data_IF_369987381001
#
_entry.id   IF_369987381001
#
_cell.length_a   1.000
_cell.length_b   1.000
_cell.length_c   1.000
_cell.angle_alpha   90.00
_cell.angle_beta   90.00
_cell.angle_gamma   90.00
#
_symmetry.space_group_name_H-M   'P 1'
#
loop_
_entity.id
_entity.type
_entity.pdbx_description
1 polymer ?
#
# COMPACT_ATOMS: atom_id res chain seq x y z
N UNK A 1 -6.88 9.41 20.49
CA UNK A 1 -6.51 9.70 21.89
C UNK A 1 -7.18 8.39 22.08
N UNK A 2 -7.87 7.31 21.77
CA UNK A 2 -8.16 6.04 22.32
C UNK A 2 -6.93 5.12 22.46
N UNK A 3 -5.73 4.87 21.61
CA UNK A 3 -4.66 4.10 21.36
C UNK A 3 -3.80 4.41 22.57
N UNK A 4 -3.68 5.99 22.63
CA UNK A 4 -2.85 6.54 23.83
C UNK A 4 -3.06 6.17 24.91
N UNK A 5 -4.40 6.61 25.12
CA UNK A 5 -5.08 6.16 26.65
C UNK A 5 -5.00 4.47 26.79
N UNK A 6 -5.24 3.75 25.91
CA UNK A 6 -5.01 2.04 26.77
C UNK A 6 -3.21 1.77 26.33
N UNK A 7 -2.53 2.41 25.93
CA UNK A 7 -1.24 2.57 25.69
C UNK A 7 -0.44 0.97 24.77
N UNK A 8 -1.64 0.88 23.63
CA UNK A 8 -1.39 -0.28 22.40
C UNK A 8 -2.43 -0.22 21.60
N UNK A 9 -1.98 -0.59 20.41
CA UNK A 9 -2.69 -0.32 19.24
C UNK A 9 -1.50 -0.43 17.54
N UNK A 10 -2.78 -0.52 16.72
CA UNK A 10 -1.68 -0.95 15.63
C UNK A 10 -2.17 -0.07 14.52
N UNK A 11 -1.70 1.17 13.75
CA UNK A 11 -2.25 1.57 12.30
C UNK A 11 -1.72 1.06 11.34
N UNK A 12 -2.43 0.60 10.64
CA UNK A 12 -2.44 0.51 9.10
C UNK A 12 -2.72 0.88 7.85
N UNK A 13 -1.25 1.60 7.32
CA UNK A 13 -2.01 2.40 6.19
C UNK A 13 -1.46 1.67 4.51
N UNK A 14 -2.29 1.79 4.18
CA UNK A 14 -2.11 1.01 2.71
C UNK A 14 -1.62 2.07 1.82
N UNK A 15 -0.41 2.59 1.64
CA UNK A 15 0.06 3.07 0.28
C UNK A 15 -0.21 2.84 -1.30
N UNK A 16 1.11 2.45 -1.68
CA UNK A 16 1.14 2.27 -3.44
C UNK A 16 2.57 2.17 -3.68
N UNK A 17 3.21 1.55 -4.41
CA UNK A 17 4.73 1.63 -5.02
C UNK A 17 4.65 2.82 -5.52
N UNK A 18 3.76 3.84 -5.87
CA UNK A 18 3.79 4.83 -6.38
C UNK A 18 4.51 6.11 -5.02
N UNK A 19 4.74 5.60 -3.92
CA UNK A 19 5.44 5.98 -2.92
C UNK A 19 6.87 5.80 -2.65
N UNK A 20 7.42 4.84 -3.79
CA UNK A 20 8.93 4.45 -3.66
C UNK A 20 9.62 5.44 -5.00
N UNK A 21 8.81 5.34 -5.88
CA UNK A 21 9.56 6.20 -7.29
C UNK A 21 8.03 7.00 -8.14
N UNK A 22 8.21 7.95 -8.71
CA UNK A 22 7.32 8.73 -9.70
C UNK A 22 7.08 8.00 -10.77
N UNK A 23 6.07 8.41 -11.18
CA UNK A 23 5.88 7.70 -12.56
C UNK A 23 5.16 8.55 -13.64
N UNK A 24 5.74 8.45 -14.78
CA UNK A 24 5.04 9.13 -15.96
C UNK A 24 3.38 9.21 -15.87
N UNK A 25 3.08 10.57 -16.17
CA UNK A 25 2.02 10.86 -15.97
C UNK A 25 1.31 10.61 -15.15
N UNK A 26 1.70 10.21 -13.62
CA UNK A 26 1.32 10.23 -12.34
C UNK A 26 1.45 11.09 -11.18
N UNK A 27 2.14 12.27 -11.46
CA UNK A 27 2.70 13.34 -10.87
C UNK A 27 1.90 13.77 -9.19
N UNK A 28 0.83 13.77 -9.55
CA UNK A 28 -0.04 14.40 -8.52
C UNK A 28 -0.30 12.97 -7.63
N UNK A 29 -0.70 12.04 -8.19
CA UNK A 29 -0.69 10.14 -7.75
C UNK A 29 0.35 10.33 -7.14
N UNK A 30 1.76 10.37 -7.41
CA UNK A 30 2.54 9.81 -7.02
C UNK A 30 2.98 10.86 -5.34
N UNK A 31 2.83 12.11 -5.55
CA UNK A 31 2.77 12.99 -4.39
C UNK A 31 2.12 12.99 -3.67
N UNK A 32 0.94 12.61 -3.85
CA UNK A 32 -0.18 11.90 -2.35
C UNK A 32 -0.02 10.70 -1.87
N UNK A 33 0.53 9.80 -2.84
CA UNK A 33 1.37 8.60 -2.07
C UNK A 33 2.59 8.87 -1.13
N UNK A 34 3.65 9.58 -1.88
CA UNK A 34 4.89 10.41 -1.44
C UNK A 34 4.51 10.83 0.38
N UNK A 35 3.68 11.60 -0.08
CA UNK A 35 2.84 12.45 1.31
C UNK A 35 2.86 10.90 2.18
N UNK A 36 2.17 10.01 2.23
CA UNK A 36 1.74 9.08 2.87
C UNK A 36 2.22 8.47 3.84
N UNK A 37 4.00 8.12 2.80
CA UNK A 37 4.97 7.55 3.16
C UNK A 37 5.44 8.49 4.28
N UNK A 38 6.10 9.45 4.46
CA UNK A 38 6.51 10.62 5.05
C UNK A 38 5.12 10.70 6.59
N UNK A 39 3.88 11.31 5.94
CA UNK A 39 3.35 11.14 7.45
C UNK A 39 3.38 9.56 8.02
N UNK A 40 3.49 7.94 7.81
CA UNK A 40 3.37 7.21 8.16
C UNK A 40 4.63 6.86 9.13
N UNK A 41 5.76 7.53 8.32
CA UNK A 41 7.40 7.51 9.48
C UNK A 41 7.30 8.46 10.53
N UNK A 42 7.04 9.77 10.64
CA UNK A 42 6.22 10.92 10.97
C UNK A 42 5.51 10.03 12.32
N UNK A 43 4.31 9.98 11.95
CA UNK A 43 3.57 9.19 13.11
C UNK A 43 3.94 8.45 13.97
N UNK A 44 4.57 7.49 13.58
CA UNK A 44 5.44 5.74 14.30
C UNK A 44 6.48 7.21 15.14
N UNK A 45 7.10 7.69 14.66
CA UNK A 45 7.59 8.43 15.67
C UNK A 45 7.06 8.79 17.11
N UNK A 46 5.88 9.60 16.52
CA UNK A 46 4.92 10.40 17.49
C UNK A 46 4.18 9.46 18.06
N UNK A 47 4.13 8.34 18.16
CA UNK A 47 3.31 7.55 18.72
C UNK A 47 3.82 5.96 19.28
N UNK A 48 5.37 5.74 18.67
CA UNK A 48 6.17 4.73 19.24
C UNK A 48 6.24 4.54 21.04
N UNK A 49 6.44 5.34 21.47
CA UNK A 49 6.48 5.55 23.45
C UNK A 49 5.12 5.28 23.45
N UNK A 50 4.01 5.57 22.78
CA UNK A 50 2.13 5.13 23.75
C UNK A 50 2.21 3.70 23.49
N UNK A 51 3.28 2.58 22.94
CA UNK A 51 2.96 1.62 22.44
C UNK A 51 1.75 1.06 21.24
N UNK A 52 2.13 2.54 20.44
CA UNK A 52 1.19 2.32 19.44
C UNK A 52 1.87 1.85 17.76
N UNK A 53 2.26 1.14 17.52
CA UNK A 53 2.68 0.23 16.37
C UNK A 53 1.86 1.17 14.84
N UNK A 54 3.01 1.48 13.78
CA UNK A 54 2.84 1.68 12.64
C UNK A 54 3.42 1.23 11.47
N UNK A 55 2.11 0.74 10.51
CA UNK A 55 2.94 -0.20 9.28
C UNK A 55 2.36 0.66 7.84
N UNK A 56 3.01 0.47 7.31
CA UNK A 56 2.92 1.05 5.88
C UNK A 56 2.86 -0.20 4.50
N UNK A 57 1.92 -0.48 4.24
CA UNK A 57 2.07 -1.46 2.52
C UNK A 57 1.99 -0.64 1.61
N UNK A 58 2.76 -0.92 0.93
CA UNK A 58 2.98 -0.05 -0.65
C UNK A 58 2.85 -1.26 -1.60
N UNK A 59 1.68 -1.43 -2.06
CA UNK A 59 1.05 -2.58 -3.20
C UNK A 59 1.25 -1.88 -4.45
N UNK A 60 2.13 -3.27 -5.55
CA UNK A 60 1.80 -2.76 -6.49
C UNK A 60 0.76 -2.73 -7.29
N UNK A 61 0.33 -3.23 -8.25
CA UNK A 61 -0.88 -3.33 -9.05
C UNK A 61 -1.64 -4.63 -8.62
N UNK A 62 -2.96 -3.86 -7.78
CA UNK A 62 -4.05 -5.09 -7.57
C UNK A 62 -5.00 -5.35 -8.71
N UNK A 63 -5.42 -6.16 -8.74
CA UNK A 63 -6.57 -6.87 -9.84
C UNK A 63 -7.93 -6.19 -8.70
N UNK A 64 -7.86 -5.48 -8.69
CA UNK A 64 -9.51 -4.65 -8.23
C UNK A 64 -10.24 -3.59 -9.33
N UNK A 65 -11.51 -3.41 -9.37
CA UNK A 65 -12.31 -1.80 -9.62
C UNK A 65 -11.54 -0.98 -10.09
N UNK A 66 -10.49 -0.77 -9.11
CA UNK A 66 -9.48 0.56 -8.87
C UNK A 66 -9.15 1.17 -10.69
N UNK A 67 -9.25 0.53 -11.30
CA UNK A 67 -8.53 0.05 -13.29
C UNK A 67 -9.64 0.03 -13.81
N UNK A 68 -10.84 0.16 -13.58
CA UNK A 68 -11.94 0.78 -14.36
C UNK A 68 -11.89 1.56 -15.42
N UNK A 69 -11.92 2.70 -14.85
CA UNK A 69 -12.12 4.08 -15.13
C UNK A 69 -10.36 4.72 -15.94
N UNK A 70 -9.54 3.85 -15.79
CA UNK A 70 -8.29 4.28 -16.33
C UNK A 70 -7.61 3.71 -17.66
N UNK A 71 -6.62 4.33 -18.05
CA UNK A 71 -6.53 3.65 -19.98
C UNK A 71 -5.28 2.48 -19.76
N UNK A 72 -5.07 1.98 -18.70
CA UNK A 72 -4.24 0.78 -18.52
C UNK A 72 -4.95 0.12 -16.84
N UNK A 73 -4.42 -1.27 -16.77
CA UNK A 73 -4.66 -2.41 -16.27
C UNK A 73 -3.60 -2.54 -15.62
N UNK A 74 -3.85 -4.40 -15.08
CA UNK A 74 -2.65 -5.50 -14.70
C UNK A 74 -3.03 -5.71 -15.85
N UNK A 75 -2.00 -7.21 -16.42
CA UNK A 75 -2.02 -7.98 -17.56
C UNK A 75 -2.80 -9.35 -16.87
N UNK A 76 -3.29 -9.91 -17.58
CA UNK A 76 -4.41 -10.92 -17.76
C UNK A 76 -3.67 -12.27 -16.85
N UNK A 77 -2.44 -12.72 -16.88
CA UNK A 77 -2.12 -13.52 -16.34
C UNK A 77 -2.11 -13.46 -14.99
N UNK A 78 -2.32 -14.34 -13.69
CA UNK A 78 -1.88 -14.35 -12.38
C UNK A 78 -0.94 -13.69 -11.61
N UNK A 79 0.03 -13.99 -11.90
CA UNK A 79 1.23 -13.38 -12.23
C UNK A 79 1.76 -11.52 -12.21
N UNK A 80 0.71 -11.16 -13.06
CA UNK A 80 1.27 -10.06 -13.47
C UNK A 80 -0.11 -9.10 -12.72
N UNK A 81 -0.61 -9.27 -11.47
CA UNK A 81 -1.30 -8.37 -10.53
C UNK A 81 -0.81 -9.24 -9.12
N UNK A 82 -1.29 -8.44 -7.99
CA UNK A 82 -1.92 -8.68 -6.72
C UNK A 82 -3.25 -9.00 -6.70
N UNK A 83 -3.50 -10.20 -6.06
CA UNK A 83 -5.32 -10.21 -5.34
C UNK A 83 -5.04 -9.73 -4.58
N UNK A 84 -6.29 -8.95 -3.93
CA UNK A 84 -6.94 -8.92 -2.53
C UNK A 84 -6.45 -9.64 -1.61
N UNK A 85 -6.65 -10.42 -1.53
CA UNK A 85 -6.18 -11.78 -0.62
C UNK A 85 -4.98 -11.16 -0.11
N UNK A 86 -3.58 -11.61 -1.00
CA UNK A 86 -2.90 -10.90 -0.75
C UNK A 86 -2.52 -10.12 0.67
N UNK A 87 -2.88 -9.15 -0.25
CA UNK A 87 -3.02 -7.80 0.99
C UNK A 87 -3.32 -7.99 2.50
N UNK A 88 -4.62 -8.71 2.38
CA UNK A 88 -5.18 -9.16 3.69
C UNK A 88 -4.84 -10.11 4.28
N UNK A 89 -3.63 -11.22 3.80
CA UNK A 89 -2.96 -11.52 4.57
C UNK A 89 -1.89 -10.89 4.70
N UNK A 90 -1.57 -10.56 4.38
CA UNK A 90 0.38 -9.33 4.60
C UNK A 90 -0.47 -8.62 5.60
N UNK A 91 -2.26 -8.10 5.68
CA UNK A 91 -1.91 -7.29 7.17
C UNK A 91 -2.70 -8.19 7.91
N UNK A 92 -2.95 -9.32 8.07
CA UNK A 92 -3.24 -9.93 9.34
C UNK A 92 -1.49 -10.41 9.70
N UNK A 93 -0.81 -11.21 9.03
CA UNK A 93 0.55 -11.58 9.44
C UNK A 93 1.06 -10.86 10.07
N UNK A 94 0.90 -9.21 9.50
CA UNK A 94 1.15 -7.62 10.01
C UNK A 94 0.93 -7.50 11.72
N UNK A 95 -0.35 -7.64 11.74
CA UNK A 95 -0.99 -7.82 13.11
C UNK A 95 -0.81 -9.01 13.72
N UNK A 96 -0.69 -9.84 13.43
CA UNK A 96 -0.01 -11.04 14.52
C UNK A 96 1.48 -11.31 14.62
N UNK A 97 2.22 -10.13 14.13
CA UNK A 97 3.42 -10.23 14.50
C UNK A 97 3.82 -9.81 16.48
N UNK A 98 4.66 -9.93 17.06
CA UNK A 98 4.82 -9.44 18.24
C UNK A 98 4.82 -8.32 18.78
N UNK A 99 4.21 -7.93 19.84
CA UNK A 99 4.08 -6.67 20.62
C UNK A 99 5.30 -6.25 20.52
N UNK A 100 6.16 -6.26 20.70
CA UNK A 100 7.72 -5.52 20.96
C UNK A 100 8.65 -5.55 19.29
N UNK A 101 8.13 -6.28 17.98
CA UNK A 101 8.24 -5.57 17.09
C UNK A 101 7.31 -4.82 16.08
N UNK A 102 7.89 -4.08 15.16
CA UNK A 102 7.24 -3.57 14.81
C UNK A 102 7.38 -3.47 12.77
N UNK A 103 6.48 -4.07 12.12
CA UNK A 103 7.06 -3.97 10.69
C UNK A 103 6.48 -2.52 10.43
N UNK A 104 7.39 -1.89 9.83
CA UNK A 104 7.29 -0.62 9.41
C UNK A 104 7.37 -0.33 8.37
N UNK A 105 7.66 -0.90 7.04
CA UNK A 105 7.06 -0.63 5.11
C UNK A 105 7.22 -1.95 5.10
N UNK A 106 6.08 -2.40 3.97
CA UNK A 106 5.86 -3.59 3.27
C UNK A 106 6.14 -2.94 1.88
N UNK A 107 6.77 -3.66 0.98
CA UNK A 107 6.67 -3.39 -0.56
C UNK A 107 5.91 -4.84 -1.12
N UNK A 108 4.88 -4.48 -1.73
CA UNK A 108 4.23 -5.59 -2.47
C UNK A 108 4.11 -5.88 -3.74
N UNK A 109 4.59 -6.27 -4.45
CA UNK A 109 4.76 -6.30 -6.17
C UNK A 109 3.84 -7.65 -6.71
N UNK A 110 3.80 -7.53 -8.18
CA UNK A 110 3.42 -8.81 -9.02
C UNK A 110 4.94 -9.25 -8.89
N UNK A 111 4.64 -10.28 -9.26
CA UNK A 111 5.42 -11.57 -9.68
C UNK A 111 6.03 -10.81 -11.15
N UNK A 112 5.51 -10.52 -11.91
CA UNK A 112 6.00 -9.95 -13.44
C UNK A 112 5.39 -8.59 -13.39
N UNK A 113 5.51 -7.16 -13.12
CA UNK A 113 4.66 -5.92 -13.68
C UNK A 113 4.88 -6.07 -15.19
N UNK A 114 3.60 -6.41 -15.61
CA UNK A 114 3.21 -6.24 -16.83
C UNK A 114 1.64 -5.18 -17.24
N UNK A 115 1.89 -4.27 -17.52
CA UNK A 115 0.87 -3.21 -17.83
C UNK A 115 0.31 -3.56 -19.30
N UNK A 116 -1.13 -3.82 -19.15
CA UNK A 116 -2.23 -3.78 -20.35
C UNK A 116 -2.73 -2.66 -20.82
N UNK A 117 -2.67 -1.97 -21.43
CA UNK A 117 -3.17 -0.32 -21.85
C UNK A 117 -4.44 -1.06 -22.81
N UNK A 118 -5.43 -0.63 -22.41
CA UNK A 118 -6.97 -0.43 -22.66
C UNK A 118 -6.76 -0.23 -24.16
N UNK A 119 -7.46 -0.54 -25.31
CA UNK A 119 -7.79 -0.35 -26.86
C UNK A 119 -8.93 0.69 -26.57
N UNK A 120 -8.80 2.22 -26.70
CA UNK A 120 -10.16 2.91 -27.29
C UNK A 120 -10.97 2.46 -27.96
N UNK A 121 -11.97 2.14 -26.81
CA UNK A 121 -13.20 1.29 -27.93
C UNK A 121 -13.99 2.52 -28.83
N UNK A 122 -13.15 3.71 -29.52
CA UNK A 122 -13.50 4.92 -30.24
C UNK A 122 -13.07 4.79 -31.43
N UNK A 123 -13.70 3.85 -32.50
CA UNK A 123 -13.76 4.04 -33.73
C UNK A 123 -14.87 3.64 -34.26
#
# INVERSE_FOLDING_TARGET
PQMKHQGYGHIIIIGSEAALRGTQQGSIYSASKFALRGFSQALREEVSRCGIRVTLINPGMVRTPFFSKLKFQPGPLDQHAIEAEDIATTIYQTMTTRSGTVIEEINISPQKNVIDFKKNKNR
#
